data_IF_404305456175
#
_entry.id   IF_404305456175
#
_cell.length_a   1.000
_cell.length_b   1.000
_cell.length_c   1.000
_cell.angle_alpha   90.00
_cell.angle_beta   90.00
_cell.angle_gamma   90.00
#
_symmetry.space_group_name_H-M   'P 1'
#
loop_
_entity.id
_entity.type
_entity.pdbx_description
1 polymer ?
#
# COMPACT_ATOMS: atom_id res chain seq x y z
N UNK A 1 2.09 5.04 16.59
CA UNK A 1 2.39 3.98 14.86
C UNK A 1 0.90 4.40 13.81
N UNK A 2 1.44 4.83 12.87
CA UNK A 2 0.57 5.01 11.68
C UNK A 2 0.45 4.06 10.84
N UNK A 3 -1.21 3.50 10.46
CA UNK A 3 -1.53 2.30 9.39
C UNK A 3 -2.03 3.43 8.03
N UNK A 4 -1.30 3.39 6.90
CA UNK A 4 -2.18 3.57 5.71
C UNK A 4 -2.44 2.45 4.79
N UNK A 5 -3.57 2.67 4.56
CA UNK A 5 -3.92 1.47 3.52
C UNK A 5 -4.22 2.18 1.96
N UNK A 6 -3.70 1.65 1.07
CA UNK A 6 -4.14 2.13 -0.15
C UNK A 6 -4.60 0.70 -0.83
N UNK A 7 -6.00 0.96 -1.25
CA UNK A 7 -7.03 -0.22 -1.84
C UNK A 7 -6.96 0.49 -3.45
N UNK A 8 -6.47 -0.81 -4.13
CA UNK A 8 -6.12 -0.35 -5.62
C UNK A 8 -7.60 -1.18 -6.50
N UNK A 9 -7.75 -1.08 -7.84
CA UNK A 9 -8.36 -1.53 -8.66
C UNK A 9 -7.78 -1.27 -9.73
N UNK A 10 -7.70 -2.39 -10.47
CA UNK A 10 -6.51 -2.66 -11.88
C UNK A 10 -7.64 -3.01 -12.61
N UNK A 11 -7.76 -2.97 -14.49
CA UNK A 11 -8.07 -3.63 -15.25
C UNK A 11 -7.20 -4.54 -15.33
N UNK A 12 -7.57 -6.03 -16.02
CA UNK A 12 -6.75 -7.30 -15.58
C UNK A 12 -5.88 -7.23 -17.05
N UNK A 13 -5.53 -6.49 -17.73
CA UNK A 13 -4.68 -6.23 -18.65
C UNK A 13 -3.41 -5.49 -18.40
N UNK A 14 -3.80 -4.82 -17.30
CA UNK A 14 -2.74 -4.29 -16.67
C UNK A 14 -2.16 -4.23 -14.86
N UNK A 15 -2.82 -5.41 -14.85
CA UNK A 15 -2.50 -6.27 -12.96
C UNK A 15 -1.24 -7.02 -13.48
N UNK A 16 -0.59 -7.25 -14.47
CA UNK A 16 1.14 -7.88 -14.38
C UNK A 16 1.81 -6.41 -14.23
N UNK A 17 1.34 -5.56 -15.28
CA UNK A 17 2.35 -4.19 -15.03
C UNK A 17 2.18 -3.90 -13.71
N UNK A 18 1.69 -3.38 -13.39
CA UNK A 18 1.11 -2.50 -12.05
C UNK A 18 1.62 -3.66 -10.77
N UNK A 19 1.25 -4.79 -10.54
CA UNK A 19 1.80 -5.88 -9.38
C UNK A 19 3.54 -5.71 -9.44
N UNK A 20 3.89 -5.72 -10.71
CA UNK A 20 5.51 -6.26 -10.37
C UNK A 20 6.11 -4.25 -10.66
N UNK A 21 5.16 -3.82 -10.88
CA UNK A 21 5.94 -2.04 -10.22
C UNK A 21 6.01 -1.60 -9.01
N UNK A 22 4.69 -2.18 -8.45
CA UNK A 22 4.05 -1.81 -7.08
C UNK A 22 5.23 -2.77 -5.72
N UNK A 23 5.60 -4.38 -6.26
CA UNK A 23 6.46 -4.85 -5.67
C UNK A 23 7.80 -4.31 -5.74
N UNK A 24 8.02 -4.18 -6.35
CA UNK A 24 9.58 -3.13 -6.86
C UNK A 24 9.26 -1.91 -5.60
N UNK A 25 8.67 -1.37 -5.68
CA UNK A 25 8.70 -0.17 -5.33
C UNK A 25 8.37 -0.17 -3.86
N UNK A 26 8.14 -1.02 -3.32
CA UNK A 26 7.54 -1.72 -2.22
C UNK A 26 9.26 -1.99 -1.11
N UNK A 27 9.90 -2.49 -1.63
CA UNK A 27 11.07 -2.65 -1.76
C UNK A 27 12.08 -1.83 -1.10
N UNK A 28 11.61 -0.40 -2.05
CA UNK A 28 12.30 0.50 -1.65
C UNK A 28 11.60 1.63 -0.41
N UNK A 29 10.43 1.97 -0.35
CA UNK A 29 9.38 1.94 0.40
C UNK A 29 9.88 1.83 1.79
N UNK A 30 10.28 0.42 1.76
CA UNK A 30 10.36 -0.38 3.13
C UNK A 30 12.12 0.29 3.84
N UNK A 31 12.76 0.94 2.89
CA UNK A 31 13.79 1.12 3.36
C UNK A 31 13.88 2.63 3.95
N UNK A 32 12.46 3.56 3.57
CA UNK A 32 12.31 4.87 3.77
C UNK A 32 12.03 4.96 5.43
N UNK A 33 13.03 5.85 5.87
CA UNK A 33 12.93 6.07 7.70
C UNK A 33 11.63 6.13 8.06
N UNK A 34 11.84 5.28 8.88
CA UNK A 34 10.42 5.43 9.77
C UNK A 34 9.72 4.23 9.24
N UNK A 35 9.51 3.89 8.14
CA UNK A 35 8.97 2.42 7.60
C UNK A 35 9.16 1.15 8.48
N UNK A 36 7.98 1.01 9.11
CA UNK A 36 8.30 -0.50 10.10
C UNK A 36 7.66 -1.52 9.40
N UNK A 37 6.77 -1.16 8.48
CA UNK A 37 6.01 -2.27 7.09
C UNK A 37 5.58 -1.77 5.83
N UNK A 38 5.91 -2.41 4.95
CA UNK A 38 5.30 -2.35 3.74
C UNK A 38 4.87 -3.69 3.00
N UNK A 39 3.74 -3.71 2.64
CA UNK A 39 3.35 -5.16 2.17
C UNK A 39 2.42 -5.25 0.53
N UNK A 40 3.01 -5.08 0.36
CA UNK A 40 2.19 -5.79 -1.23
C UNK A 40 1.21 -6.96 -1.15
N UNK A 41 -0.32 -6.20 -1.65
CA UNK A 41 -1.37 -8.09 -1.22
C UNK A 41 -2.24 -7.92 -2.36
N UNK A 42 -2.62 -8.79 -2.65
CA UNK A 42 -3.69 -9.25 -3.45
C UNK A 42 -5.36 -9.65 -3.10
N UNK A 43 -5.90 -9.37 -3.13
CA UNK A 43 -7.41 -10.19 -2.75
C UNK A 43 -7.34 -11.89 -3.53
N UNK A 44 -7.44 -12.60 -2.61
CA UNK A 44 -7.95 -13.73 -2.88
C UNK A 44 -9.14 -14.00 -3.46
N UNK A 45 -10.42 -13.61 -2.96
CA UNK A 45 -11.40 -13.48 -4.16
C UNK A 45 -11.67 -12.86 -5.08
N UNK A 46 -10.54 -11.44 -5.30
CA UNK A 46 -10.96 -11.10 -7.10
C UNK A 46 -9.16 -10.25 -6.63
N UNK A 47 -8.77 -11.23 -7.75
CA UNK A 47 -7.62 -10.62 -8.78
C UNK A 47 -6.93 -9.69 -9.37
N UNK A 48 -8.16 -8.60 -9.34
CA UNK A 48 -7.86 -7.10 -9.78
C UNK A 48 -8.02 -6.36 -8.70
N UNK A 49 -8.37 -6.40 -7.09
CA UNK A 49 -8.12 -5.63 -6.12
C UNK A 49 -6.96 -6.41 -5.29
N UNK A 50 -6.13 -5.08 -4.88
CA UNK A 50 -4.78 -5.09 -4.67
C UNK A 50 -4.85 -4.37 -3.70
N UNK A 51 -4.02 -4.45 -2.86
CA UNK A 51 -3.70 -3.67 -1.59
C UNK A 51 -1.70 -2.98 -1.66
N UNK A 52 -1.75 -2.04 -0.85
CA UNK A 52 -0.83 -1.67 -0.34
C UNK A 52 -0.85 -1.30 1.34
N UNK A 53 -0.15 -2.02 2.08
CA UNK A 53 -0.26 -1.71 3.40
C UNK A 53 1.33 -0.92 4.36
N UNK A 54 1.37 -0.12 4.48
CA UNK A 54 2.38 0.53 5.43
C UNK A 54 1.82 1.00 6.85
N UNK A 55 3.47 0.68 7.81
CA UNK A 55 3.30 1.19 9.16
C UNK A 55 4.29 1.91 9.31
N UNK A 56 4.01 3.42 9.42
CA UNK A 56 4.76 4.34 9.96
C UNK A 56 5.01 4.27 11.61
N UNK A 57 6.30 5.28 11.88
CA UNK A 57 6.43 5.21 13.55
C UNK A 57 5.96 6.04 13.86
N UNK A 58 6.34 7.64 13.45
CA UNK A 58 5.63 9.14 13.24
C UNK A 58 5.05 9.78 12.00
N UNK A 59 4.40 10.75 12.46
CA UNK A 59 3.67 11.36 11.52
C UNK A 59 5.04 12.02 11.11
N UNK A 60 6.03 12.50 11.23
CA UNK A 60 6.89 12.99 10.89
C UNK A 60 7.51 12.38 9.73
N UNK A 61 7.76 11.14 10.07
CA UNK A 61 8.60 10.50 8.97
C UNK A 61 7.32 9.95 7.76
N UNK A 62 6.12 10.19 8.35
CA UNK A 62 5.34 9.45 7.23
C UNK A 62 4.96 10.73 6.16
N UNK A 63 5.25 11.75 6.34
CA UNK A 63 5.40 13.15 6.08
C UNK A 63 6.51 13.48 5.26
N UNK A 64 7.94 13.17 5.74
CA UNK A 64 9.20 13.04 4.78
C UNK A 64 8.97 11.97 3.76
N UNK A 65 8.77 11.22 4.17
CA UNK A 65 8.30 10.21 2.84
C UNK A 65 6.95 10.55 1.36
N UNK A 66 6.17 10.77 2.22
CA UNK A 66 5.17 12.03 1.35
C UNK A 66 5.77 12.81 0.42
N UNK A 67 6.96 13.34 1.22
CA UNK A 67 7.31 14.44 -0.07
C UNK A 67 8.40 14.04 -0.86
N UNK A 68 9.15 12.85 -0.79
CA UNK A 68 9.88 11.84 -1.32
C UNK A 68 9.74 11.11 -2.95
N UNK A 69 11.02 11.57 -3.75
CA UNK A 69 10.69 10.69 -4.99
C UNK A 69 10.06 9.60 -5.21
N UNK A 70 10.52 8.36 -3.99
CA UNK A 70 9.72 7.28 -4.54
C UNK A 70 7.68 7.19 -4.06
N UNK A 71 7.57 8.10 -3.46
CA UNK A 71 6.10 8.72 -3.05
C UNK A 71 5.80 9.12 -4.28
N UNK A 72 6.34 10.18 -4.79
CA UNK A 72 5.55 10.64 -5.97
C UNK A 72 6.17 9.69 -7.20
N UNK A 73 6.70 8.81 -7.34
CA UNK A 73 6.33 7.69 -8.25
C UNK A 73 5.47 6.64 -8.18
N UNK A 74 5.34 6.37 -6.99
CA UNK A 74 4.38 5.90 -6.27
C UNK A 74 3.03 6.29 -7.19
N UNK A 75 2.62 7.43 -6.58
CA UNK A 75 1.43 8.46 -7.33
C UNK A 75 1.31 8.23 -8.93
N UNK A 76 2.29 8.85 -9.38
CA UNK A 76 2.23 8.25 -11.03
C UNK A 76 2.05 7.11 -11.37
N UNK A 77 2.31 6.31 -10.79
CA UNK A 77 2.62 4.32 -11.16
C UNK A 77 0.75 4.33 -10.77
N UNK A 78 0.31 5.03 -9.94
CA UNK A 78 -1.32 4.58 -9.48
C UNK A 78 -2.48 5.36 -10.43
N UNK A 79 -1.90 6.75 -10.76
CA UNK A 79 -2.51 7.72 -11.63
C UNK A 79 -2.44 6.76 -13.11
N UNK A 80 -1.32 6.13 -13.41
CA UNK A 80 -1.25 5.80 -14.98
C UNK A 80 -1.67 3.99 -14.92
N UNK A 81 -1.38 2.96 -13.87
CA UNK A 81 -1.92 1.96 -14.19
C UNK A 81 -2.73 1.27 -13.71
N UNK A 82 -3.18 2.17 -11.95
CA UNK A 82 -4.66 1.96 -11.82
C UNK A 82 -5.54 2.54 -12.38
N UNK A 83 -7.05 1.28 -12.02
CA UNK A 83 -8.78 2.09 -12.55
C UNK A 83 -9.04 3.51 -11.63
N UNK A 84 -8.44 2.91 -10.22
CA UNK A 84 -9.35 3.13 -9.10
C UNK A 84 -8.20 2.91 -7.98
N UNK A 85 -8.31 4.36 -7.53
CA UNK A 85 -7.25 3.93 -5.70
C UNK A 85 -8.02 4.93 -4.74
N UNK A 86 -7.91 4.66 -3.28
CA UNK A 86 -8.02 5.29 -2.49
C UNK A 86 -7.49 4.95 -1.62
N UNK A 87 -6.79 6.06 -0.81
CA UNK A 87 -5.68 6.30 0.34
C UNK A 87 -6.09 6.44 1.53
N UNK A 88 -6.08 5.49 2.74
CA UNK A 88 -6.58 6.40 4.22
C UNK A 88 -5.78 5.57 4.86
N UNK A 89 -6.02 6.49 6.37
CA UNK A 89 -4.74 6.48 7.40
C UNK A 89 -5.68 5.80 8.75
N UNK A 90 -4.93 5.53 9.88
CA UNK A 90 -4.98 5.53 10.88
C UNK A 90 -4.12 5.79 11.88
N UNK A 91 -4.07 6.69 12.76
CA UNK A 91 -2.90 7.29 13.49
C UNK A 91 -3.44 6.16 15.25
N UNK A 92 -4.20 5.80 15.08
CA UNK A 92 -4.14 4.96 16.37
C UNK A 92 -4.30 3.81 16.35
N UNK A 93 -3.29 2.97 15.33
CA UNK A 93 -3.30 1.39 15.33
C UNK A 93 -2.36 0.59 15.83
N UNK A 94 -2.18 -0.73 15.88
CA UNK A 94 -1.32 -1.38 16.49
C UNK A 94 -0.77 -2.42 15.34
N UNK A 95 0.15 -3.02 14.98
CA UNK A 95 0.17 -4.06 14.33
C UNK A 95 -0.20 -5.17 14.39
N UNK A 96 -0.62 -5.72 15.16
CA UNK A 96 -1.52 -6.62 15.36
C UNK A 96 -3.17 -6.46 14.85
N UNK A 97 -3.26 -4.75 15.01
CA UNK A 97 -4.42 -4.35 14.22
C UNK A 97 -4.39 -4.35 13.06
N UNK A 98 -3.06 -4.10 12.30
CA UNK A 98 -3.12 -4.18 10.44
C UNK A 98 -3.54 -6.21 10.41
N UNK A 99 -2.80 -6.68 10.91
CA UNK A 99 -3.23 -8.33 10.77
C UNK A 99 -4.38 -8.80 10.50
N UNK A 100 -5.13 -8.08 11.63
CA UNK A 100 -6.67 -8.81 11.56
C UNK A 100 -7.38 -7.69 10.62
N UNK A 101 -7.06 -6.88 10.24
CA UNK A 101 -7.87 -5.86 8.93
C UNK A 101 -7.29 -6.71 7.44
N UNK A 102 -6.01 -6.69 7.02
CA UNK A 102 -5.64 -7.78 6.26
C UNK A 102 -6.35 -9.32 6.11
N UNK A 103 -6.38 -10.17 7.48
CA UNK A 103 -6.88 -11.19 7.32
C UNK A 103 -8.37 -11.18 7.20
N UNK A 104 -9.30 -9.87 7.66
CA UNK A 104 -11.05 -9.73 7.15
C UNK A 104 -11.04 -9.37 5.65
N UNK A 105 -10.04 -8.63 4.91
CA UNK A 105 -10.01 -7.90 4.01
C UNK A 105 -9.46 -9.49 2.57
N UNK A 106 -8.41 -9.99 2.88
CA UNK A 106 -7.55 -10.59 2.15
C UNK A 106 -8.51 -12.38 2.00
N UNK A 107 -9.14 -12.71 3.35
CA UNK A 107 -9.54 -14.48 3.39
C UNK A 107 -11.19 -14.31 3.45
N UNK A 108 -11.75 -13.17 3.37
CA UNK A 108 -13.14 -13.53 3.10
C UNK A 108 -13.58 -13.80 2.06
N UNK A 109 -14.87 -15.02 2.23
CA UNK A 109 -15.25 -15.42 1.19
C UNK A 109 -16.57 -15.17 0.30
#
# INVERSE_FOLDING_TARGET
>A
MILVIIRMKVLSEKRMELSQTIASLSGSIRMEKGCQRCDFCQSIEDENRLFLLEEWDTQENLMAYEKSEHFKVLLGVLNILAEHYERTFNSEFHSKEMEDILALQLARP
#
